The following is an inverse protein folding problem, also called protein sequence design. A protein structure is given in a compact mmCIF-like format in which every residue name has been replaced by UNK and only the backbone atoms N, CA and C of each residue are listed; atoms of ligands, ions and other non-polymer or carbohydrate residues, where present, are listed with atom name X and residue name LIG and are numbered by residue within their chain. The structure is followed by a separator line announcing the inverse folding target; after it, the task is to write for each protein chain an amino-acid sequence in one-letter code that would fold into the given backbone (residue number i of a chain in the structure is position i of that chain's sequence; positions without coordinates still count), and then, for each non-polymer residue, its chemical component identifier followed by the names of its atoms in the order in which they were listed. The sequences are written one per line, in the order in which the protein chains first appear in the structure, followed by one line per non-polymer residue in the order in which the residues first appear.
data_IF_437286589154
#
_entry.id   IF_437286589154
#
_cell.length_a   1.000
_cell.length_b   1.000
_cell.length_c   1.000
_cell.angle_alpha   90.00
_cell.angle_beta   90.00
_cell.angle_gamma   90.00
#
_symmetry.space_group_name_H-M   'P 1'
#
loop_
_entity.id
_entity.type
_entity.pdbx_description
1 polymer ?
#
# COMPACT_ATOMS: atom_id res chain seq x y z
N UNK A 1 -13.19 -20.07 -30.53
CA UNK A 1 -13.99 -20.38 -28.70
C UNK A 1 -14.60 -19.29 -28.01
N UNK A 2 -15.80 -19.12 -28.37
CA UNK A 2 -16.15 -17.88 -27.00
C UNK A 2 -16.20 -18.55 -25.73
N UNK A 3 -15.95 -18.42 -25.32
CA UNK A 3 -15.66 -18.87 -23.72
C UNK A 3 -16.92 -18.08 -23.29
N UNK A 4 -18.10 -18.46 -22.83
CA UNK A 4 -18.74 -17.58 -22.17
C UNK A 4 -18.78 -17.68 -20.85
N UNK A 5 -19.15 -16.16 -20.20
CA UNK A 5 -19.18 -16.26 -18.74
C UNK A 5 -19.88 -17.20 -17.56
N UNK A 6 -20.62 -17.75 -18.51
CA UNK A 6 -21.20 -19.09 -17.69
C UNK A 6 -20.34 -20.69 -17.88
N UNK A 7 -19.70 -20.47 -18.57
CA UNK A 7 -18.45 -21.23 -18.25
C UNK A 7 -17.51 -21.25 -17.89
N UNK A 8 -17.17 -19.98 -17.73
CA UNK A 8 -15.76 -19.22 -16.38
C UNK A 8 -16.53 -19.56 -14.94
N UNK A 9 -17.92 -19.41 -14.57
CA UNK A 9 -18.83 -19.71 -13.33
C UNK A 9 -18.55 -20.82 -13.14
N UNK A 10 -18.41 -22.04 -13.82
CA UNK A 10 -18.84 -23.87 -13.49
C UNK A 10 -17.46 -24.23 -13.30
N UNK A 11 -16.17 -23.37 -14.09
CA UNK A 11 -14.95 -24.59 -13.85
C UNK A 11 -14.20 -24.32 -12.91
N UNK A 12 -13.79 -23.11 -12.16
CA UNK A 12 -12.69 -22.92 -11.04
C UNK A 12 -13.25 -22.48 -9.84
N UNK A 13 -14.57 -22.62 -9.46
CA UNK A 13 -14.85 -21.82 -8.05
C UNK A 13 -15.22 -22.47 -6.99
N UNK A 14 -15.42 -22.71 -5.94
CA UNK A 14 -16.11 -23.09 -4.66
C UNK A 14 -17.54 -21.81 -5.23
N UNK A 15 -18.12 -22.63 -5.57
CA UNK A 15 -19.80 -22.08 -5.87
C UNK A 15 -20.22 -21.20 -4.87
N UNK A 16 -19.85 -21.32 -3.47
CA UNK A 16 -19.96 -20.71 -2.14
C UNK A 16 -19.26 -19.15 -1.92
N UNK A 17 -17.84 -19.67 -2.47
CA UNK A 17 -17.03 -18.29 -2.73
C UNK A 17 -17.52 -17.26 -3.50
N UNK A 18 -17.57 -17.90 -4.54
CA UNK A 18 -18.20 -17.38 -5.97
C UNK A 18 -19.51 -16.31 -5.59
N UNK A 19 -20.73 -17.01 -5.01
CA UNK A 19 -21.83 -16.76 -4.38
C UNK A 19 -21.40 -15.56 -3.79
N UNK A 20 -20.80 -15.55 -2.82
CA UNK A 20 -20.60 -14.34 -1.58
C UNK A 20 -20.00 -12.99 -2.38
N UNK A 21 -18.76 -13.21 -3.62
CA UNK A 21 -18.24 -12.32 -3.89
C UNK A 21 -19.19 -11.53 -4.57
N UNK A 22 -19.74 -12.42 -5.84
CA UNK A 22 -20.75 -11.63 -6.31
C UNK A 22 -21.79 -10.62 -6.13
N UNK A 23 -22.74 -11.37 -4.54
CA UNK A 23 -23.52 -10.79 -3.76
C UNK A 23 -23.52 -9.58 -3.09
N UNK A 24 -21.87 -9.20 -2.71
CA UNK A 24 -21.26 -8.61 -2.11
C UNK A 24 -20.25 -6.81 -3.02
N UNK A 25 -19.77 -7.74 -3.80
CA UNK A 25 -19.41 -6.54 -4.72
C UNK A 25 -19.94 -6.45 -5.89
N UNK A 26 -20.56 -5.02 -6.20
CA UNK A 26 -21.48 -4.82 -7.48
C UNK A 26 -19.53 -3.91 -8.25
N UNK A 27 -18.62 -3.90 -8.08
CA UNK A 27 -17.37 -3.52 -9.34
C UNK A 27 -17.02 -4.57 -9.63
N UNK A 28 -17.39 -4.65 -11.57
CA UNK A 28 -16.20 -6.05 -11.85
C UNK A 28 -14.89 -6.01 -11.63
N UNK A 29 -14.14 -4.79 -11.60
CA UNK A 29 -12.54 -4.92 -11.84
C UNK A 29 -12.67 -5.70 -10.00
N UNK A 30 -13.19 -4.97 -8.77
CA UNK A 30 -12.70 -5.49 -7.49
C UNK A 30 -12.85 -6.94 -7.70
N UNK A 31 -14.24 -7.28 -7.94
CA UNK A 31 -13.92 -9.05 -8.17
C UNK A 31 -13.26 -10.04 -8.71
N UNK A 32 -13.09 -9.27 -10.03
CA UNK A 32 -11.92 -9.78 -10.99
C UNK A 32 -10.33 -10.17 -9.96
N UNK A 33 -9.74 -9.23 -8.75
CA UNK A 33 -8.87 -8.78 -8.15
C UNK A 33 -8.73 -9.90 -7.27
N UNK A 34 -10.16 -9.63 -7.00
CA UNK A 34 -10.07 -10.54 -5.09
C UNK A 34 -9.73 -12.06 -5.67
N UNK A 35 -10.90 -12.59 -6.87
CA UNK A 35 -11.10 -14.07 -7.28
C UNK A 35 -9.35 -14.20 -7.56
N UNK A 36 -8.73 -13.61 -8.33
CA UNK A 36 -7.02 -14.05 -9.02
C UNK A 36 -6.48 -14.05 -7.82
N UNK A 37 -6.43 -12.96 -6.13
CA UNK A 37 -5.37 -13.49 -4.85
C UNK A 37 -6.03 -14.32 -4.64
N UNK A 38 -7.27 -15.33 -4.55
CA UNK A 38 -8.07 -15.97 -4.00
C UNK A 38 -7.54 -17.35 -4.38
N UNK A 39 -7.24 -17.24 -5.91
CA UNK A 39 -6.98 -18.32 -6.92
C UNK A 39 -5.41 -18.73 -6.89
N UNK A 40 -4.84 -17.89 -6.75
CA UNK A 40 -3.44 -17.63 -6.47
C UNK A 40 -2.63 -17.48 -5.01
N UNK A 41 -3.06 -18.32 -4.13
CA UNK A 41 -2.67 -18.03 -2.76
C UNK A 41 -0.92 -18.26 -2.67
N UNK A 42 -0.24 -18.82 -4.15
CA UNK A 42 1.31 -18.77 -4.02
C UNK A 42 1.71 -17.09 -4.25
N UNK A 43 1.06 -16.06 -4.44
CA UNK A 43 1.79 -14.93 -4.76
C UNK A 43 1.66 -14.07 -3.35
N UNK A 44 1.59 -14.84 -1.80
CA UNK A 44 1.53 -14.47 -0.86
C UNK A 44 2.85 -14.76 -0.68
N UNK A 45 3.55 -15.67 -0.80
CA UNK A 45 4.81 -16.07 -0.73
C UNK A 45 5.95 -15.40 -1.36
N UNK A 46 5.69 -14.47 -1.83
CA UNK A 46 6.30 -13.30 -2.11
C UNK A 46 6.76 -12.21 -0.65
N UNK A 47 5.31 -12.44 0.00
CA UNK A 47 5.85 -11.47 1.55
C UNK A 47 6.63 -12.19 2.34
N UNK A 48 7.24 -13.62 2.11
CA UNK A 48 7.62 -14.56 3.28
C UNK A 48 9.18 -13.72 3.46
N UNK A 49 10.36 -13.56 1.97
CA UNK A 49 11.03 -12.93 1.79
C UNK A 49 11.58 -11.57 2.68
N UNK A 50 10.86 -10.97 2.31
CA UNK A 50 10.70 -9.26 2.93
C UNK A 50 10.45 -9.52 4.43
N UNK A 51 9.77 -10.27 4.75
CA UNK A 51 9.45 -10.34 6.39
C UNK A 51 10.83 -11.02 7.36
N UNK A 52 11.06 -12.29 6.62
CA UNK A 52 11.85 -12.84 7.13
C UNK A 52 13.51 -11.85 7.30
N UNK A 53 13.90 -11.16 6.21
CA UNK A 53 14.64 -10.59 5.60
C UNK A 53 14.92 -8.96 7.11
N UNK A 54 13.48 -8.60 7.04
CA UNK A 54 12.99 -7.60 8.29
C UNK A 54 13.06 -7.90 9.39
N UNK A 55 13.10 -9.15 9.37
CA UNK A 55 13.03 -10.05 11.13
C UNK A 55 14.47 -10.04 11.48
N UNK A 56 15.17 -10.78 10.67
CA UNK A 56 16.72 -10.53 10.66
C UNK A 56 17.54 -9.34 11.37
N UNK A 57 16.84 -8.80 10.65
CA UNK A 57 17.72 -7.06 10.52
C UNK A 57 17.63 -6.57 11.69
N UNK A 58 15.74 -6.68 12.34
CA UNK A 58 15.68 -6.05 13.89
C UNK A 58 15.89 -6.81 14.66
N UNK A 59 16.45 -8.12 15.05
CA UNK A 59 17.04 -8.94 15.59
C UNK A 59 18.65 -8.62 16.40
N UNK A 60 19.13 -8.36 14.93
CA UNK A 60 20.17 -7.64 14.99
C UNK A 60 20.62 -6.03 15.29
N UNK A 61 20.01 -5.32 15.08
CA UNK A 61 19.77 -3.51 15.25
C UNK A 61 19.14 -2.81 15.97
N UNK A 62 18.07 -4.11 16.26
CA UNK A 62 16.76 -3.41 17.25
C UNK A 62 16.22 -1.62 17.24
N UNK A 63 15.92 -1.98 15.47
CA UNK A 63 15.45 -0.67 14.94
C UNK A 63 13.92 0.03 15.76
N UNK A 64 13.21 -1.00 16.25
CA UNK A 64 12.25 -0.85 16.69
C UNK A 64 12.43 0.08 18.22
N UNK A 65 13.37 -0.13 18.72
CA UNK A 65 13.70 0.32 20.06
C UNK A 65 14.16 1.40 19.60
N UNK A 66 14.91 1.91 18.58
CA UNK A 66 15.92 2.79 18.79
C UNK A 66 15.64 4.32 18.22
N UNK A 67 14.30 4.37 18.27
CA UNK A 67 13.39 5.84 18.74
C UNK A 67 13.20 6.35 16.61
N UNK A 68 14.28 6.96 16.10
CA UNK A 68 13.84 7.58 14.99
C UNK A 68 14.34 6.76 14.13
N UNK A 69 14.93 5.33 14.36
CA UNK A 69 15.16 4.59 13.53
C UNK A 69 13.79 3.78 13.04
N UNK A 70 12.64 3.19 14.15
CA UNK A 70 11.77 2.81 14.16
C UNK A 70 10.73 3.26 13.20
N UNK A 71 10.97 4.44 12.88
CA UNK A 71 9.84 5.39 11.88
C UNK A 71 10.69 5.16 10.71
N UNK A 72 11.48 5.27 10.09
CA UNK A 72 12.85 4.41 9.10
C UNK A 72 12.32 3.63 8.59
N UNK A 73 12.40 2.37 9.70
CA UNK A 73 12.05 0.73 9.82
C UNK A 73 10.62 0.78 8.78
N UNK A 74 9.85 1.01 9.65
CA UNK A 74 8.26 1.15 9.42
C UNK A 74 7.68 1.81 7.78
N UNK A 75 8.19 2.90 7.68
CA UNK A 75 8.63 3.50 6.21
C UNK A 75 9.34 2.31 4.93
N UNK A 76 10.17 2.04 5.15
CA UNK A 76 10.86 0.99 4.04
C UNK A 76 10.78 0.02 3.87
N UNK A 77 9.77 -0.91 5.14
CA UNK A 77 9.06 -1.91 4.85
C UNK A 77 7.65 -1.57 4.19
N UNK A 78 7.32 -1.05 4.55
CA UNK A 78 5.93 -0.51 4.08
C UNK A 78 6.16 -0.68 2.58
N UNK A 79 7.10 0.05 2.20
CA UNK A 79 7.24 0.72 0.82
C UNK A 79 7.56 -0.72 -0.25
N UNK A 80 8.31 -1.78 0.42
CA UNK A 80 8.39 -2.72 -0.06
C UNK A 80 7.05 -3.63 -0.36
N UNK A 81 6.73 -3.43 0.99
CA UNK A 81 5.55 -4.31 0.74
C UNK A 81 4.38 -4.11 -0.22
N UNK A 82 3.90 -2.63 0.05
CA UNK A 82 3.49 -1.88 -0.61
C UNK A 82 3.86 -2.32 -2.65
N UNK A 83 4.70 -1.91 -2.82
CA UNK A 83 5.89 -2.29 -4.03
C UNK A 83 5.17 -3.91 -4.72
N UNK A 84 4.94 -4.64 -3.85
CA UNK A 84 5.07 -6.09 -4.31
C UNK A 84 3.58 -6.14 -4.36
N UNK A 85 2.79 -6.24 -3.36
CA UNK A 85 1.50 -5.79 -3.41
C UNK A 85 0.72 -5.37 -4.93
N UNK A 86 1.32 -4.16 -5.25
CA UNK A 86 0.96 -3.87 -6.96
C UNK A 86 1.68 -4.69 -7.49
N UNK A 87 2.66 -5.30 -7.16
CA UNK A 87 3.43 -6.07 -8.42
C UNK A 87 1.94 -7.32 -8.57
N UNK A 88 1.77 -7.95 -7.55
CA UNK A 88 0.81 -9.06 -7.49
C UNK A 88 -0.48 -8.04 -8.32
N UNK A 89 -1.15 -7.46 -7.92
CA UNK A 89 -2.10 -7.03 -8.51
C UNK A 89 -2.16 -6.57 -10.20
N UNK A 90 -0.65 -6.15 -10.57
CA UNK A 90 -0.62 -5.89 -12.14
C UNK A 90 -0.28 -7.21 -12.73
N UNK A 91 0.21 -8.41 -12.17
CA UNK A 91 0.50 -9.61 -13.03
C UNK A 91 -0.60 -10.55 -13.49
N UNK A 92 -2.05 -10.18 -12.73
CA UNK A 92 -3.00 -10.28 -13.36
C UNK A 92 -2.93 -9.67 -14.97
N UNK A 93 -3.30 -8.71 -15.10
CA UNK A 93 -3.35 -7.75 -16.01
C UNK A 93 -2.26 -8.12 -16.84
N UNK A 94 -0.78 -8.13 -16.44
CA UNK A 94 -0.28 -9.08 -17.62
C UNK A 94 -0.03 -10.35 -18.23
N UNK A 95 -0.86 -11.30 -17.67
CA UNK A 95 -1.13 -12.54 -17.78
C UNK A 95 -2.37 -12.87 -18.27
N UNK A 96 -3.02 -12.20 -18.19
CA UNK A 96 -4.58 -12.31 -18.47
C UNK A 96 -5.28 -11.06 -19.23
N UNK A 97 -4.44 -10.08 -20.00
CA UNK A 97 -5.21 -8.81 -20.53
C UNK A 97 -6.28 -9.77 -21.45
N UNK A 98 -6.71 -10.44 -22.17
CA UNK A 98 -7.82 -10.93 -22.19
C UNK A 98 -9.70 -10.67 -21.40
N UNK A 99 -8.98 -11.39 -20.21
CA UNK A 99 -10.33 -11.09 -19.14
C UNK A 99 -10.32 -9.67 -18.74
N UNK A 100 -9.80 -8.36 -19.10
CA UNK A 100 -10.18 -7.18 -18.84
C UNK A 100 -10.91 -6.24 -19.94
N UNK A 101 -11.13 -7.34 -20.99
CA UNK A 101 -11.54 -6.88 -22.36
C UNK A 101 -13.03 -7.53 -22.34
N UNK A 102 -13.15 -8.21 -21.41
CA UNK A 102 -14.37 -9.05 -21.59
C UNK A 102 -15.70 -7.84 -20.26
N UNK A 103 -15.05 -7.21 -19.51
CA UNK A 103 -15.54 -5.95 -19.15
C UNK A 103 -15.64 -4.81 -19.73
N UNK A 104 -16.64 -3.93 -19.23
CA UNK A 104 -16.81 -2.48 -19.80
C UNK A 104 -16.15 -1.83 -19.26
N UNK A 105 -15.30 -1.25 -19.77
CA UNK A 105 -13.62 -0.61 -19.23
C UNK A 105 -14.07 1.01 -18.67
N UNK A 106 -14.24 0.74 -17.55
CA UNK A 106 -14.04 2.41 -16.97
C UNK A 106 -12.74 2.92 -16.03
N UNK A 107 -11.95 3.54 -16.64
CA UNK A 107 -10.78 3.69 -15.90
C UNK A 107 -10.39 4.67 -14.95
N UNK A 108 -11.74 5.42 -14.53
CA UNK A 108 -11.25 5.96 -13.20
C UNK A 108 -12.31 5.15 -11.98
N UNK A 109 -13.36 3.49 -12.47
CA UNK A 109 -13.56 2.89 -11.65
C UNK A 109 -11.94 1.78 -11.42
N UNK A 110 -11.16 1.53 -12.09
CA UNK A 110 -10.11 0.70 -12.24
C UNK A 110 -9.60 1.39 -11.36
N UNK A 111 -9.11 2.22 -11.34
CA UNK A 111 -8.05 3.14 -10.40
C UNK A 111 -8.74 2.98 -9.09
N UNK A 112 -9.83 3.73 -8.60
CA UNK A 112 -10.71 3.43 -7.12
C UNK A 112 -10.49 1.88 -6.92
N UNK A 113 -10.80 0.82 -7.37
CA UNK A 113 -10.73 -0.45 -7.33
C UNK A 113 -9.27 -0.83 -6.82
N UNK A 114 -8.38 -0.60 -7.19
CA UNK A 114 -7.13 -0.87 -7.24
C UNK A 114 -6.09 -0.30 -6.27
N UNK A 115 -6.16 1.53 -5.99
CA UNK A 115 -6.23 1.97 -5.54
C UNK A 115 -6.68 1.79 -3.44
N UNK A 116 -7.74 1.13 -3.56
CA UNK A 116 -8.50 0.72 -2.41
C UNK A 116 -7.95 -0.64 -1.99
N UNK A 117 -7.64 -1.25 -2.57
CA UNK A 117 -7.20 -3.03 -2.64
C UNK A 117 -5.74 -2.85 -2.54
N UNK A 118 -5.18 -2.27 -3.27
CA UNK A 118 -3.65 -2.24 -2.80
C UNK A 118 -3.38 -1.51 -1.41
N UNK A 119 -4.10 -0.61 -0.81
CA UNK A 119 -4.30 0.50 0.75
C UNK A 119 -4.76 -0.89 1.18
N UNK A 120 -5.92 -1.54 1.68
CA UNK A 120 -6.16 -2.02 2.30
C UNK A 120 -5.24 -3.60 2.58
N UNK A 121 -4.92 -4.15 1.73
CA UNK A 121 -3.93 -5.31 1.50
C UNK A 121 -2.16 -5.36 2.24
N UNK A 122 -1.93 -3.54 1.18
CA UNK A 122 -0.51 -3.75 2.23
C UNK A 122 -1.00 -3.15 3.67
N UNK A 123 -1.65 -2.04 3.51
CA UNK A 123 -2.07 -2.11 5.16
C UNK A 123 -1.51 -3.01 6.19
N UNK A 124 -2.65 -3.66 6.13
CA UNK A 124 -3.30 -5.30 6.87
C UNK A 124 -1.77 -6.00 6.86
N UNK A 125 -1.29 -6.14 5.48
CA UNK A 125 0.13 -6.98 6.16
C UNK A 125 1.04 -6.46 6.67
N UNK A 126 1.33 -4.85 6.40
CA UNK A 126 2.75 -4.40 7.33
C UNK A 126 2.02 -3.84 8.48
N UNK A 127 0.94 -3.82 9.02
CA UNK A 127 0.43 -3.20 10.27
C UNK A 127 0.81 -4.72 11.00
N UNK A 128 0.43 -5.65 10.51
CA UNK A 128 0.08 -6.78 11.35
C UNK A 128 1.61 -7.18 11.78
N UNK A 129 2.50 -7.14 10.62
CA UNK A 129 3.89 -7.45 11.16
C UNK A 129 4.67 -6.40 11.97
N UNK A 130 4.40 -5.09 12.01
CA UNK A 130 4.54 -4.20 12.90
C UNK A 130 4.17 -4.20 14.03
N UNK A 131 3.00 -4.32 14.32
CA UNK A 131 2.07 -4.92 15.84
C UNK A 131 3.14 -6.21 16.36
N UNK A 132 3.27 -7.11 15.63
CA UNK A 132 3.84 -8.33 15.89
C UNK A 132 5.23 -7.95 16.33
N UNK A 133 6.24 -7.13 16.09
CA UNK A 133 7.49 -6.72 16.06
C UNK A 133 7.74 -5.90 17.10
N UNK A 134 6.50 -4.39 17.96
CA UNK A 134 6.49 -3.81 18.53
C UNK A 134 6.21 -4.85 19.97
N UNK A 135 5.49 -5.24 19.73
CA UNK A 135 4.61 -6.51 20.94
C UNK A 135 6.11 -6.85 21.44
N UNK A 136 7.10 -7.76 21.20
CA UNK A 136 8.07 -8.50 21.10
C UNK A 136 8.79 -7.99 21.41
N UNK A 137 9.23 -6.46 21.43
CA UNK A 137 10.21 -5.48 21.54
C UNK A 137 9.56 -4.51 22.69
N UNK A 138 8.73 -4.55 23.21
CA UNK A 138 8.08 -3.63 24.57
C UNK A 138 7.97 -2.18 24.00
N UNK A 139 7.62 -2.13 22.80
CA UNK A 139 7.38 -0.60 22.40
C UNK A 139 6.69 -0.11 23.16
N UNK A 140 6.69 1.45 23.83
CA UNK A 140 5.47 2.34 24.40
C UNK A 140 4.16 2.41 23.44
N UNK A 141 3.64 2.39 24.00
CA UNK A 141 2.00 2.40 23.62
C UNK A 141 1.65 3.40 22.71
N UNK A 142 2.22 4.59 23.14
CA UNK A 142 2.37 6.02 22.17
C UNK A 142 3.31 6.19 20.63
N UNK A 143 4.41 5.17 21.07
CA UNK A 143 4.91 5.47 19.78
C UNK A 143 4.59 3.90 18.93
N UNK A 144 3.82 3.31 19.38
CA UNK A 144 3.18 1.76 18.42
C UNK A 144 1.91 2.44 17.72
N UNK A 145 1.06 2.90 18.81
CA UNK A 145 0.02 4.00 18.50
C UNK A 145 0.24 4.89 17.01
N UNK A 146 1.46 5.72 17.14
CA UNK A 146 1.94 6.62 16.09
C UNK A 146 2.56 5.71 14.80
N UNK A 147 3.12 4.92 15.30
CA UNK A 147 3.51 3.80 13.84
C UNK A 147 2.61 3.47 13.08
N UNK A 148 0.97 2.82 13.84
CA UNK A 148 0.03 2.66 12.89
C UNK A 148 -0.23 3.62 12.07
N UNK A 149 -0.69 4.74 12.62
CA UNK A 149 -1.21 6.25 12.28
C UNK A 149 -0.29 6.42 11.01
N UNK A 150 1.01 6.50 11.40
CA UNK A 150 2.37 6.47 9.98
C UNK A 150 1.87 5.41 8.87
N UNK A 151 1.78 4.27 9.72
CA UNK A 151 1.75 2.89 8.09
C UNK A 151 0.09 3.28 7.14
N UNK A 152 -0.53 4.28 8.25
CA UNK A 152 -2.38 4.01 7.60
C UNK A 152 -2.39 5.61 6.57
N UNK A 153 -1.36 6.74 7.30
CA UNK A 153 -1.23 7.11 6.04
C UNK A 153 -0.59 7.68 4.84
N UNK A 154 0.99 6.78 5.13
CA UNK A 154 1.74 6.18 4.31
C UNK A 154 1.15 5.23 3.17
N UNK A 155 0.85 4.04 3.36
CA UNK A 155 -0.12 3.35 2.66
C UNK A 155 -1.13 3.68 1.13
N UNK A 156 -1.79 4.56 1.99
CA UNK A 156 -2.67 5.14 1.41
C UNK A 156 -2.59 6.30 0.44
N UNK A 157 -1.42 7.26 0.76
CA UNK A 157 -0.33 7.99 -0.35
C UNK A 157 -0.08 6.73 -1.11
N UNK A 158 0.74 5.91 -0.94
CA UNK A 158 1.44 4.93 -1.99
C UNK A 158 0.68 4.46 -2.49
N UNK A 159 -0.63 3.94 -2.38
CA UNK A 159 -1.50 2.75 -3.30
C UNK A 159 -2.26 4.24 -3.95
N UNK A 160 -2.52 4.95 -3.91
CA UNK A 160 -3.30 6.04 -4.56
C UNK A 160 -2.04 6.28 -5.99
N UNK A 161 -1.13 7.04 -5.53
CA UNK A 161 0.02 7.50 -6.46
C UNK A 161 0.87 6.73 -7.45
N UNK A 162 0.67 5.59 -6.54
CA UNK A 162 1.18 4.08 -7.59
C UNK A 162 0.52 4.19 -8.34
N UNK A 163 -0.32 3.58 -8.12
CA UNK A 163 -1.62 3.26 -9.06
C UNK A 163 -2.05 4.24 -10.09
N UNK A 164 -2.34 5.24 -9.80
CA UNK A 164 -2.09 6.23 -10.69
C UNK A 164 -1.51 6.20 -11.80
N UNK A 165 0.00 6.49 -11.46
CA UNK A 165 1.05 6.56 -12.31
C UNK A 165 1.03 5.15 -13.30
N UNK A 166 0.88 3.73 -12.44
CA UNK A 166 1.01 2.56 -13.32
C UNK A 166 -0.24 2.82 -15.01
N UNK A 167 -1.76 3.38 -13.91
CA UNK A 167 -2.70 3.11 -15.22
C UNK A 167 -2.41 3.72 -16.17
N UNK A 168 -2.19 5.70 -15.95
CA UNK A 168 -1.87 6.69 -17.11
C UNK A 168 -0.66 6.22 -17.81
N UNK A 169 0.00 5.70 -17.61
CA UNK A 169 1.20 5.32 -18.27
C UNK A 169 1.16 4.02 -19.06
N UNK A 170 0.00 2.80 -18.56
CA UNK A 170 -0.20 1.85 -19.46
C UNK A 170 -1.46 2.64 -20.37
N UNK A 171 -1.74 3.18 -20.18
CA UNK A 171 -2.94 4.60 -21.05
C UNK A 171 -2.14 5.17 -22.40
N UNK A 172 -1.30 5.67 -21.67
CA UNK A 172 -0.42 6.70 -22.97
C UNK A 172 0.44 5.88 -23.86
N UNK A 173 0.40 4.19 -23.48
CA UNK A 173 1.30 3.43 -24.63
C UNK A 173 0.86 2.89 -25.30
N UNK A 174 -0.69 2.90 -25.42
CA UNK A 174 -1.50 2.16 -26.25
C UNK A 174 -2.81 3.14 -26.44
N UNK A 175 -3.61 2.27 -27.33
CA UNK A 175 -5.24 2.96 -27.24
C UNK A 175 -5.80 2.23 -26.93
N UNK A 176 -5.59 2.42 -25.09
CA UNK A 176 -6.96 1.57 -24.24
C UNK A 176 -5.68 1.37 -23.30
N UNK A 177 -5.87 1.12 -22.21
CA UNK A 177 -5.19 0.35 -20.90
C UNK A 177 -4.70 -1.20 -21.52
N UNK A 178 -3.20 -0.99 -21.32
CA UNK A 178 -2.40 -2.26 -21.68
C UNK A 178 -1.55 -2.47 -20.85
N UNK A 179 -1.13 -2.79 -19.58
CA UNK A 179 0.06 -3.11 -18.54
C UNK A 179 0.93 -3.94 -19.42
N UNK A 180 2.26 -3.74 -19.65
CA UNK A 180 3.02 -3.96 -20.27
C UNK A 180 4.58 -4.52 -18.98
N UNK A 181 3.87 -4.76 -17.76
CA UNK A 181 5.01 -5.36 -16.71
C UNK A 181 5.76 -4.27 -16.38
N UNK A 182 5.80 -3.02 -16.46
CA UNK A 182 7.27 -2.05 -15.70
C UNK A 182 6.19 -0.89 -14.67
N UNK A 183 6.85 -1.56 -13.59
CA UNK A 183 6.59 -1.14 -12.17
C UNK A 183 7.43 -0.46 -11.39
N UNK A 184 8.83 -1.01 -12.11
CA UNK A 184 10.43 -0.57 -10.97
C UNK A 184 10.51 1.32 -11.53
N UNK A 185 10.06 2.07 -12.30
CA UNK A 185 10.17 3.40 -12.65
C UNK A 185 9.00 3.84 -11.83
N UNK A 186 7.53 3.58 -11.95
CA UNK A 186 6.73 4.23 -10.84
C UNK A 186 6.71 4.21 -9.15
N UNK A 187 7.60 2.77 -8.90
CA UNK A 187 8.08 2.73 -7.35
C UNK A 187 9.66 3.11 -7.06
N UNK A 188 10.67 3.89 -8.01
CA UNK A 188 11.83 4.45 -7.75
C UNK A 188 11.13 5.93 -7.78
N UNK A 189 10.25 6.51 -8.68
CA UNK A 189 9.69 7.81 -8.70
C UNK A 189 8.74 8.15 -7.54
N UNK A 190 7.94 7.39 -7.35
CA UNK A 190 6.98 7.55 -5.90
C UNK A 190 8.58 7.38 -4.88
N UNK A 191 9.29 6.94 -4.30
CA UNK A 191 10.53 6.58 -3.40
C UNK A 191 11.21 8.08 -3.31
N UNK A 192 11.46 8.41 -4.61
CA UNK A 192 12.02 9.90 -4.71
C UNK A 192 11.26 11.38 -4.39
N UNK A 193 10.01 11.20 -5.40
CA UNK A 193 9.28 12.52 -4.89
C UNK A 193 8.15 12.28 -3.55
N UNK A 194 7.31 11.49 -3.15
CA UNK A 194 6.73 11.30 -2.45
C UNK A 194 7.46 10.18 -1.32
N UNK A 195 7.80 9.23 -0.62
CA UNK A 195 8.02 8.79 0.19
C UNK A 195 9.48 9.30 0.78
N UNK A 196 10.58 9.91 0.47
CA UNK A 196 11.07 10.84 1.51
C UNK A 196 11.22 12.01 1.91
N UNK A 197 10.10 12.88 1.53
CA UNK A 197 9.43 13.75 2.15
C UNK A 197 8.82 13.60 2.80
N UNK A 198 8.08 12.28 2.90
CA UNK A 198 6.97 12.07 4.23
C UNK A 198 7.78 11.23 5.27
N UNK A 199 8.98 10.49 4.54
CA UNK A 199 9.89 9.77 5.83
C UNK A 199 10.50 11.13 6.76
N UNK A 200 11.06 12.62 6.01
CA UNK A 200 11.16 13.36 6.49
C UNK A 200 10.78 14.32 7.64
N UNK A 201 8.95 14.40 6.84
CA UNK A 201 8.31 14.58 8.15
C UNK A 201 7.46 13.83 9.45
N UNK A 202 7.93 12.54 8.69
CA UNK A 202 7.29 11.50 10.35
C UNK A 202 8.52 11.13 11.19
N UNK A 203 10.12 11.22 10.52
CA UNK A 203 10.74 11.07 11.26
C UNK A 203 10.90 12.97 12.61
N UNK A 204 10.46 14.09 11.78
CA UNK A 204 10.34 15.32 12.63
C UNK A 204 9.35 14.63 13.63
N UNK A 205 8.09 14.67 12.98
CA UNK A 205 7.13 14.13 13.76
C UNK A 205 7.04 13.48 15.44
N UNK A 206 8.02 12.14 14.90
CA UNK A 206 8.06 11.07 15.62
C UNK A 206 9.16 11.97 16.98
N UNK A 207 10.41 12.57 16.60
CA UNK A 207 10.93 13.83 17.60
C UNK A 207 10.50 14.22 18.59
N UNK A 208 9.49 15.13 17.93
CA UNK A 208 8.38 15.70 18.91
C UNK A 208 7.73 15.06 19.48
N UNK A 209 6.94 14.08 19.30
CA UNK A 209 6.31 12.84 20.12
C UNK A 209 7.02 12.77 21.19
N UNK A 210 8.33 12.13 20.75
CA UNK A 210 9.20 11.66 21.99
C UNK A 210 9.26 13.18 23.26
N UNK A 211 9.95 13.88 22.80
CA UNK A 211 10.36 15.13 23.54
C UNK A 211 8.99 15.65 24.03
N UNK A 212 7.68 15.43 23.84
CA UNK A 212 6.93 15.85 24.57
C UNK A 212 6.20 15.08 25.68
N UNK A 213 6.65 13.74 25.46
CA UNK A 213 6.32 12.54 26.47
C UNK A 213 7.96 12.63 27.17
N UNK A 214 8.51 12.74 27.00
CA UNK A 214 9.80 12.68 27.79
C UNK A 214 9.92 14.00 29.03
N UNK A 215 9.23 15.31 28.09
CA UNK A 215 9.95 16.45 28.95
C UNK A 215 8.79 17.46 29.20
N UNK A 216 7.24 17.35 29.12
CA UNK A 216 6.29 17.84 28.70
C UNK A 216 6.06 19.30 28.51
N UNK A 217 6.97 19.78 27.40
CA UNK A 217 7.48 20.79 27.19
C UNK A 217 7.80 21.18 25.89
N UNK A 218 7.37 21.91 25.03
CA UNK A 218 7.90 22.19 23.64
C UNK A 218 7.70 23.99 24.01
N UNK A 219 9.42 24.51 23.09
CA UNK A 219 9.32 26.06 23.07
C UNK A 219 8.56 26.75 21.98
N UNK A 220 8.01 27.65 21.67
CA UNK A 220 7.11 28.33 20.79
C UNK A 220 7.69 28.14 19.27
N UNK A 221 9.05 27.74 19.15
CA UNK A 221 9.45 27.50 17.95
C UNK A 221 9.85 26.47 17.49
N UNK A 222 9.21 25.33 18.36
CA UNK A 222 9.47 23.91 17.99
C UNK A 222 7.31 23.23 17.50
N UNK A 223 6.97 24.33 18.82
CA UNK A 223 5.68 23.76 18.13
C UNK A 223 5.34 24.56 16.75
N UNK A 224 5.97 26.02 16.58
CA UNK A 224 5.37 26.24 14.46
C UNK A 224 5.84 25.10 13.91
N UNK A 225 7.24 24.67 14.17
CA UNK A 225 7.27 23.53 13.61
C UNK A 225 6.74 22.48 13.30
N UNK A 226 6.42 21.96 14.54
CA UNK A 226 5.62 20.74 14.37
C UNK A 226 4.37 21.27 13.60
N UNK A 227 3.47 22.16 13.63
CA UNK A 227 2.35 22.87 13.02
C UNK A 227 2.63 22.55 11.63
N UNK A 228 4.10 23.22 11.04
CA UNK A 228 4.08 23.40 9.21
C UNK A 228 4.70 21.92 8.66
N UNK A 229 4.99 21.05 9.50
CA UNK A 229 4.78 19.51 9.62
C UNK A 229 3.85 18.50 9.21
N UNK A 230 2.70 19.03 10.70
CA UNK A 230 1.27 18.30 10.22
C UNK A 230 0.81 19.08 9.13
N UNK A 231 0.90 20.33 8.84
CA UNK A 231 -0.05 20.79 7.41
C UNK A 231 0.65 20.75 6.43
N UNK A 232 2.29 19.96 6.34
CA UNK A 232 2.50 19.17 4.89
C UNK A 232 1.99 18.02 4.59
N UNK A 233 2.13 17.13 5.65
CA UNK A 233 1.74 16.01 5.54
C UNK A 233 -0.17 16.00 5.27
N UNK A 234 -0.71 16.93 5.92
CA UNK A 234 -2.19 17.05 5.38
C UNK A 234 -1.97 17.38 3.96
N UNK A 235 -1.61 18.30 3.27
CA UNK A 235 -0.95 18.42 2.24
C UNK A 235 -0.86 17.71 0.98
N UNK A 236 -0.03 16.76 1.38
CA UNK A 236 0.24 15.79 0.59
C UNK A 236 -0.89 14.51 0.56
N UNK A 237 -1.35 14.67 1.89
CA UNK A 237 -2.73 13.60 1.58
C UNK A 237 -3.35 14.35 0.66
N UNK A 238 -4.52 15.76 0.90
CA UNK A 238 -5.10 16.25 -0.14
C UNK A 238 -4.44 15.82 -1.37
N UNK A 239 -3.41 16.19 -2.03
CA UNK A 239 -2.70 16.16 -3.23
C UNK A 239 -2.85 14.23 -3.69
N UNK A 240 -3.00 13.53 -2.44
CA UNK A 240 -3.05 12.24 -2.95
C UNK A 240 -4.70 11.67 -3.40
N UNK A 241 -5.37 12.67 -2.83
CA UNK A 241 -7.14 12.64 -2.87
C UNK A 241 -7.47 13.10 -4.22
N UNK A 242 -6.75 14.23 -5.31
CA UNK A 242 -7.17 14.71 -6.32
C UNK A 242 -6.47 14.22 -7.38
N UNK A 243 -5.93 12.97 -6.99
CA UNK A 243 -5.10 12.24 -7.77
C UNK A 243 -6.91 11.86 -9.01
N UNK A 244 -7.18 12.36 -9.80
CA UNK A 244 -8.16 11.71 -11.02
C UNK A 244 -7.47 11.27 -12.35
N UNK A 245 -7.88 9.71 -13.31
CA UNK A 245 -7.01 9.66 -14.20
C UNK A 245 -8.15 10.10 -15.43
#
# INVERSE_FOLDING_TARGET
MTVSSRDLEKSFYSAKISNYIHRFFRNAFLKKDILYLIRSPKLFSVYVTPILFTSVLEIKNQFASSGILLTVFIQIFALIITGMTLSILQSDDYHHSDLLFSIPFNIEELFQSRSRLLHILSFLITSSYISIVCVIESVPLEYYVYGIIQLFIFTYISSRVMAARIIRKSNKDSRGYRYKGSIAKVVIYFSFVWNIPLLICFCILYEYLRRILEVNYLSNHASFVMLVVLVMVIGMLYRSMKINI
#
